data_IF_036617646367
#
_entry.id   IF_036617646367
#
_cell.length_a   1.000
_cell.length_b   1.000
_cell.length_c   1.000
_cell.angle_alpha   90.00
_cell.angle_beta   90.00
_cell.angle_gamma   90.00
#
_symmetry.space_group_name_H-M   'P 1'
#
loop_
_entity.id
_entity.type
_entity.pdbx_description
1 polymer ?
#
# COMPACT_ATOMS: atom_id res chain seq x y z
N UNK A 1 -4.77 -9.99 -8.23
CA UNK A 1 -5.43 -8.28 -8.19
C UNK A 1 -4.84 -7.28 -7.61
N UNK A 2 -3.76 -7.47 -7.06
CA UNK A 2 -2.37 -6.14 -6.24
C UNK A 2 -1.63 -6.53 -7.39
N UNK A 3 -1.19 -7.04 -7.93
CA UNK A 3 -0.32 -7.60 -9.30
C UNK A 3 -1.00 -6.57 -10.83
N UNK A 4 -2.26 -6.93 -10.56
CA UNK A 4 -3.01 -6.25 -11.78
C UNK A 4 -3.09 -4.42 -12.22
N UNK A 5 -3.24 -3.89 -10.37
CA UNK A 5 -2.84 -2.49 -9.84
C UNK A 5 -1.37 -2.27 -10.27
N UNK A 6 -0.28 -2.71 -9.77
CA UNK A 6 0.54 -2.08 -9.75
C UNK A 6 0.93 -2.11 -11.32
N UNK A 7 0.76 -2.94 -12.03
CA UNK A 7 0.84 -3.33 -13.71
C UNK A 7 -0.16 -2.05 -14.28
N UNK A 8 -1.79 -1.75 -13.80
CA UNK A 8 -2.25 -1.00 -14.75
C UNK A 8 -1.72 0.70 -14.09
N UNK A 9 -1.42 0.66 -12.70
CA UNK A 9 -0.69 1.99 -12.11
C UNK A 9 0.69 2.67 -13.27
N UNK A 10 1.21 1.28 -13.72
CA UNK A 10 2.74 1.97 -14.55
C UNK A 10 3.32 2.25 -12.99
N UNK A 11 3.73 0.82 -12.17
CA UNK A 11 4.54 1.25 -11.21
C UNK A 11 5.55 1.21 -11.16
N UNK A 12 6.46 2.23 -10.89
CA UNK A 12 8.42 2.12 -11.46
C UNK A 12 8.84 2.01 -9.94
N UNK A 13 8.42 2.45 -8.92
CA UNK A 13 8.92 1.72 -7.83
C UNK A 13 7.42 1.63 -6.74
N UNK A 14 7.48 -0.07 -6.96
CA UNK A 14 7.19 -1.11 -5.87
C UNK A 14 8.20 -1.50 -4.77
N UNK A 15 7.04 -1.31 -3.41
CA UNK A 15 7.94 -1.39 -2.17
C UNK A 15 6.44 -2.30 -1.74
N UNK A 16 6.79 -3.91 -0.91
CA UNK A 16 6.40 -4.76 -0.32
C UNK A 16 6.46 -4.07 1.20
N UNK A 17 5.79 -5.02 2.23
CA UNK A 17 6.74 -5.69 3.32
C UNK A 17 5.72 -6.96 3.42
N UNK A 18 6.73 -7.72 3.63
CA UNK A 18 6.45 -9.19 3.82
C UNK A 18 6.75 -9.82 5.62
N UNK A 19 6.59 -10.71 6.37
CA UNK A 19 6.81 -11.76 7.07
C UNK A 19 7.06 -13.11 7.11
N UNK A 20 7.77 -13.70 7.64
CA UNK A 20 7.76 -15.23 8.13
C UNK A 20 6.21 -15.90 8.02
N UNK A 21 5.87 -17.06 7.21
CA UNK A 21 4.89 -17.62 6.87
C UNK A 21 3.69 -16.69 6.33
N UNK A 22 4.15 -15.71 5.51
CA UNK A 22 3.56 -14.60 4.78
C UNK A 22 3.19 -15.89 3.58
N UNK A 23 2.19 -15.58 2.37
CA UNK A 23 1.51 -15.98 1.20
C UNK A 23 2.14 -15.49 0.16
N UNK A 24 3.44 -16.25 -0.59
CA UNK A 24 4.15 -15.61 -1.85
C UNK A 24 3.34 -15.24 -3.07
N UNK A 25 1.93 -15.72 -3.37
CA UNK A 25 1.35 -15.06 -4.32
C UNK A 25 1.01 -13.32 -4.44
N UNK A 26 1.12 -12.35 -3.29
CA UNK A 26 1.01 -11.35 -3.78
C UNK A 26 2.71 -10.88 -4.21
N UNK A 27 3.99 -11.39 -3.63
CA UNK A 27 5.05 -11.10 -3.94
C UNK A 27 5.66 -11.13 -5.57
N UNK A 28 5.23 -12.80 -5.42
CA UNK A 28 5.41 -13.04 -7.44
C UNK A 28 4.55 -12.57 -8.04
N UNK A 29 3.39 -11.90 -7.89
CA UNK A 29 2.35 -11.32 -8.79
C UNK A 29 3.07 -10.01 -8.83
N UNK A 30 3.80 -9.28 -7.82
CA UNK A 30 4.53 -7.57 -7.99
C UNK A 30 5.37 -7.93 -8.53
N UNK A 31 6.50 -9.01 -8.60
CA UNK A 31 7.85 -9.31 -9.41
C UNK A 31 7.30 -9.60 -11.15
N UNK A 32 6.27 -9.90 -11.06
CA UNK A 32 5.41 -10.14 -12.58
C UNK A 32 5.38 -8.81 -13.04
N UNK A 33 4.49 -8.27 -12.04
CA UNK A 33 3.82 -6.88 -12.69
C UNK A 33 5.10 -5.92 -13.11
N UNK A 34 6.10 -6.18 -11.79
CA UNK A 34 7.82 -4.87 -11.93
C UNK A 34 8.32 -5.59 -13.37
N UNK A 35 8.37 -6.67 -13.53
CA UNK A 35 9.13 -7.15 -15.13
C UNK A 35 8.29 -6.77 -16.22
N UNK A 36 6.83 -6.60 -16.50
CA UNK A 36 6.27 -5.64 -17.39
C UNK A 36 6.41 -3.93 -17.41
N UNK A 37 6.74 -3.40 -16.11
CA UNK A 37 6.51 -1.97 -16.28
C UNK A 37 7.83 -1.50 -16.29
N UNK A 38 8.96 -2.76 -16.17
CA UNK A 38 10.47 -2.07 -16.11
C UNK A 38 10.92 -1.23 -14.81
N UNK A 39 10.14 -1.34 -13.91
CA UNK A 39 10.36 -0.80 -12.43
C UNK A 39 11.39 -1.35 -11.82
N UNK A 40 11.06 -1.04 -10.52
CA UNK A 40 11.68 -1.50 -9.23
C UNK A 40 10.76 -2.39 -8.02
N UNK A 41 11.14 -3.58 -7.90
CA UNK A 41 10.60 -4.16 -6.61
C UNK A 41 11.00 -4.58 -5.66
N UNK A 42 11.14 -3.87 -4.55
CA UNK A 42 11.87 -4.23 -3.11
C UNK A 42 10.51 -4.94 -2.23
N UNK A 43 11.14 -5.91 -1.44
CA UNK A 43 10.57 -6.36 -0.34
C UNK A 43 11.30 -5.71 0.99
N UNK A 44 10.85 -5.25 1.80
CA UNK A 44 10.84 -4.80 3.78
C UNK A 44 10.38 -6.39 4.51
N UNK A 45 11.10 -6.41 5.63
CA UNK A 45 11.51 -7.40 6.37
C UNK A 45 11.43 -6.97 7.42
N UNK A 46 11.21 -8.07 8.54
CA UNK A 46 11.92 -7.18 10.27
C UNK A 46 12.68 -8.33 10.33
N UNK A 47 13.95 -9.07 9.82
CA UNK A 47 14.61 -9.79 10.36
C UNK A 47 15.10 -10.69 8.89
N UNK A 48 16.59 -11.40 9.17
CA UNK A 48 17.24 -12.32 8.73
C UNK A 48 16.45 -13.23 8.09
N UNK A 49 15.87 -13.96 9.10
CA UNK A 49 15.42 -15.28 9.48
C UNK A 49 14.10 -15.32 8.10
N UNK A 50 13.20 -14.13 8.45
CA UNK A 50 12.11 -13.53 6.67
C UNK A 50 12.67 -13.07 5.81
N UNK A 51 13.98 -12.44 5.77
CA UNK A 51 14.48 -12.77 4.42
C UNK A 51 14.81 -13.92 3.56
N UNK A 52 15.63 -14.70 4.45
CA UNK A 52 15.80 -15.98 4.00
C UNK A 52 14.69 -16.71 3.43
N UNK A 53 13.33 -16.75 4.43
CA UNK A 53 12.61 -17.88 3.85
C UNK A 53 11.73 -16.76 2.83
N UNK A 54 11.98 -15.75 2.91
CA UNK A 54 11.03 -14.71 1.53
C UNK A 54 12.32 -15.21 0.38
N UNK A 55 13.13 -15.26 -0.05
CA UNK A 55 14.16 -15.44 -1.00
C UNK A 55 14.69 -16.76 -1.06
N UNK A 56 14.30 -17.91 -0.39
CA UNK A 56 14.43 -19.08 -0.90
C UNK A 56 12.53 -19.14 -1.85
N UNK A 57 11.81 -18.61 -1.23
CA UNK A 57 10.83 -19.22 -1.86
C UNK A 57 10.45 -18.40 -3.11
N UNK A 58 10.95 -16.91 -3.38
CA UNK A 58 10.86 -16.48 -4.56
C UNK A 58 11.99 -16.75 -5.63
N UNK A 59 12.74 -17.59 -5.02
CA UNK A 59 13.83 -18.33 -6.15
C UNK A 59 13.46 -19.25 -6.44
N UNK A 60 12.66 -20.23 -6.00
CA UNK A 60 12.01 -21.38 -6.44
C UNK A 60 10.76 -21.08 -7.29
N UNK A 61 10.14 -20.02 -7.20
CA UNK A 61 9.39 -19.58 -8.39
C UNK A 61 9.93 -18.99 -9.42
N UNK A 62 11.11 -18.60 -9.78
CA UNK A 62 12.05 -18.47 -10.87
C UNK A 62 12.03 -16.61 -10.53
N UNK A 63 12.33 -16.42 -9.44
CA UNK A 63 12.30 -14.76 -9.10
C UNK A 63 13.26 -14.70 -8.94
N UNK A 64 14.17 -13.28 -8.84
CA UNK A 64 15.12 -12.38 -8.63
C UNK A 64 15.11 -11.35 -7.66
N UNK A 65 14.44 -11.54 -6.32
CA UNK A 65 14.04 -10.73 -5.43
C UNK A 65 15.14 -9.15 -4.61
N UNK A 66 14.63 -8.03 -4.56
CA UNK A 66 15.69 -7.30 -4.13
C UNK A 66 14.73 -7.51 -2.27
N UNK A 67 15.57 -7.17 -1.46
CA UNK A 67 15.05 -7.24 0.13
C UNK A 67 15.43 -6.60 0.77
N UNK A 68 15.20 -5.70 1.90
CA UNK A 68 15.77 -4.73 2.82
C UNK A 68 15.43 -5.23 3.74
N UNK A 69 16.58 -5.77 5.31
CA UNK A 69 15.82 -5.41 6.31
C UNK A 69 16.07 -4.75 7.20
N UNK A 70 15.30 -4.51 7.93
CA UNK A 70 15.36 -3.22 9.30
C UNK A 70 13.87 -3.07 9.98
N UNK A 71 13.80 -1.90 10.54
CA UNK A 71 12.91 -1.38 11.10
C UNK A 71 12.25 0.20 9.96
N UNK A 72 10.70 0.20 10.25
CA UNK A 72 10.49 1.12 8.99
C UNK A 72 11.34 2.24 8.64
N UNK A 73 11.53 2.75 9.72
CA UNK A 73 12.57 4.52 9.33
C UNK A 73 13.49 4.07 8.59
N UNK A 74 14.26 2.94 9.45
CA UNK A 74 15.52 2.55 8.49
C UNK A 74 15.57 2.05 7.41
N UNK A 75 14.71 1.21 7.27
CA UNK A 75 14.08 0.26 5.60
C UNK A 75 13.62 1.52 4.91
N UNK A 76 13.34 2.34 4.99
CA UNK A 76 12.57 3.23 4.05
C UNK A 76 13.52 4.99 4.04
N UNK A 77 14.21 4.81 4.91
CA UNK A 77 15.29 6.01 4.83
C UNK A 77 15.42 6.09 3.28
N UNK A 78 16.37 5.24 2.63
CA UNK A 78 16.69 5.11 1.30
C UNK A 78 15.46 5.02 -0.03
N UNK A 79 14.46 4.78 0.24
CA UNK A 79 13.60 4.46 -0.69
C UNK A 79 12.53 5.62 -1.22
N UNK A 80 13.10 6.48 -1.79
CA UNK A 80 12.31 7.84 -2.62
C UNK A 80 11.69 7.12 -4.00
N UNK A 81 11.07 7.89 -4.09
CA UNK A 81 9.74 7.97 -5.05
C UNK A 81 9.00 6.84 -5.45
N UNK A 82 8.22 6.38 -3.96
CA UNK A 82 7.48 5.15 -4.05
C UNK A 82 5.89 5.05 -4.46
N UNK A 83 5.86 4.80 -5.73
CA UNK A 83 4.28 5.22 -6.46
C UNK A 83 3.58 3.72 -6.58
N UNK A 84 3.83 2.47 -5.79
CA UNK A 84 3.09 1.88 -5.03
C UNK A 84 3.53 0.80 -3.64
N UNK A 85 2.79 0.86 -2.80
CA UNK A 85 3.00 0.27 -1.92
C UNK A 85 2.19 -0.86 -1.14
N UNK A 86 2.68 -1.72 -0.88
CA UNK A 86 1.90 -2.90 -0.15
C UNK A 86 2.23 -3.23 1.20
N UNK A 87 1.29 -2.96 2.15
CA UNK A 87 1.84 -3.38 3.72
C UNK A 87 0.90 -4.49 4.18
N UNK A 88 1.49 -4.96 5.34
CA UNK A 88 0.37 -5.90 5.84
C UNK A 88 0.02 -5.92 6.98
N UNK A 89 -1.08 -5.40 7.38
CA UNK A 89 -1.71 -5.33 8.69
C UNK A 89 -1.58 -6.62 9.76
N UNK A 90 -1.10 -7.39 9.82
CA UNK A 90 -0.44 -8.29 10.38
C UNK A 90 0.56 -8.00 11.43
N UNK A 91 1.63 -7.24 10.93
CA UNK A 91 2.38 -6.53 11.55
C UNK A 91 1.68 -5.11 12.69
N UNK A 92 2.68 -4.79 13.61
CA UNK A 92 2.58 -3.56 14.33
C UNK A 92 2.78 -2.49 13.61
N UNK A 93 3.56 -2.37 12.64
CA UNK A 93 4.61 -1.67 12.50
C UNK A 93 3.93 -0.57 11.04
N UNK A 94 2.62 -1.75 10.48
CA UNK A 94 2.23 -0.91 9.12
C UNK A 94 2.46 0.52 8.98
N UNK A 95 1.59 1.15 9.90
CA UNK A 95 1.17 2.64 10.48
C UNK A 95 2.77 3.53 10.07
N UNK A 96 3.48 2.40 10.73
CA UNK A 96 4.92 3.58 10.72
C UNK A 96 5.48 3.45 9.36
N UNK A 97 5.73 2.25 8.58
CA UNK A 97 6.00 2.50 7.41
C UNK A 97 4.68 2.95 6.57
N UNK A 98 3.72 3.31 6.74
CA UNK A 98 2.87 4.44 5.85
C UNK A 98 3.26 5.53 5.97
N UNK A 99 3.68 6.10 7.33
CA UNK A 99 3.83 7.34 7.80
C UNK A 99 5.47 7.86 7.26
N UNK A 100 6.49 6.91 6.95
CA UNK A 100 7.85 7.70 6.60
C UNK A 100 7.71 7.48 5.21
N UNK A 101 7.33 6.65 4.12
CA UNK A 101 7.39 6.55 2.89
C UNK A 101 7.52 7.85 2.08
N UNK A 102 8.19 7.39 1.27
CA UNK A 102 8.88 8.89 0.62
C UNK A 102 7.95 8.81 -0.80
N UNK A 103 6.90 9.22 -0.54
CA UNK A 103 6.20 9.12 -1.73
C UNK A 103 6.41 9.52 -3.03
N UNK A 104 6.11 9.33 -4.60
CA UNK A 104 6.35 9.89 -5.79
C UNK A 104 5.86 11.40 -6.11
N UNK A 105 6.26 11.96 -6.93
CA UNK A 105 5.90 13.32 -7.87
C UNK A 105 4.62 12.89 -8.16
N UNK A 106 4.23 11.94 -8.75
CA UNK A 106 3.41 10.78 -9.59
C UNK A 106 2.20 11.00 -8.61
N UNK A 107 1.81 10.80 -6.79
CA UNK A 107 0.96 10.09 -6.25
C UNK A 107 1.57 8.44 -6.29
N UNK A 108 1.18 7.83 -5.31
CA UNK A 108 0.69 6.51 -5.32
C UNK A 108 0.11 5.66 -5.26
N UNK A 109 -0.36 4.76 -4.99
CA UNK A 109 -1.48 3.47 -4.19
C UNK A 109 -0.75 2.80 -3.21
N UNK A 110 -1.49 3.17 -2.06
CA UNK A 110 -0.86 2.67 -1.24
C UNK A 110 -2.11 1.11 -0.94
N UNK A 111 -1.45 0.53 -0.02
CA UNK A 111 -2.31 -0.96 0.02
C UNK A 111 -1.87 -1.33 1.30
N UNK A 112 -3.12 -1.83 2.08
CA UNK A 112 -2.85 -2.88 2.83
C UNK A 112 -3.54 -3.69 2.69
N UNK A 113 -3.02 -5.39 2.96
CA UNK A 113 -3.39 -6.85 3.27
C UNK A 113 -3.88 -7.06 4.32
N UNK A 114 -4.43 -8.13 4.96
CA UNK A 114 -5.48 -8.61 5.98
C UNK A 114 -5.97 -7.76 6.63
N UNK A 115 -6.62 -6.58 5.80
CA UNK A 115 -7.01 -5.56 7.04
C UNK A 115 -7.90 -5.31 7.96
N UNK A 116 -8.85 -6.96 7.51
CA UNK A 116 -9.67 -6.89 8.39
C UNK A 116 -8.88 -7.45 10.22
N UNK A 117 -8.03 -7.58 10.20
CA UNK A 117 -7.16 -8.09 11.34
C UNK A 117 -7.81 -6.91 12.31
N UNK A 118 -8.21 -7.42 13.55
CA UNK A 118 -7.76 -6.50 15.06
C UNK A 118 -6.61 -5.42 15.03
N UNK A 119 -5.86 -5.83 14.30
CA UNK A 119 -4.96 -4.74 14.64
C UNK A 119 -5.45 -3.53 13.90
N UNK A 120 -5.66 -3.76 12.38
CA UNK A 120 -6.20 -3.15 11.39
C UNK A 120 -8.17 -2.43 11.72
N UNK A 121 -8.30 -2.56 12.92
CA UNK A 121 -10.14 -2.61 12.70
C UNK A 121 -10.10 -0.89 13.22
N UNK A 122 -9.61 -0.11 13.10
CA UNK A 122 -8.95 1.38 13.68
C UNK A 122 -8.82 1.91 13.06
N UNK A 123 -7.76 1.21 12.20
CA UNK A 123 -7.15 1.75 10.93
C UNK A 123 -7.94 2.74 9.80
N UNK A 124 -7.47 4.12 9.77
CA UNK A 124 -7.53 5.28 8.83
C UNK A 124 -6.85 5.79 8.32
N UNK A 125 -6.80 5.52 6.49
CA UNK A 125 -4.94 6.54 6.23
C UNK A 125 -4.96 8.01 6.54
N UNK A 126 -6.24 8.70 6.67
CA UNK A 126 -5.85 10.02 7.20
C UNK A 126 -4.92 10.40 8.61
N UNK A 127 -5.04 8.99 9.36
CA UNK A 127 -4.10 9.44 10.84
C UNK A 127 -2.84 8.67 10.11
N UNK A 128 -2.09 7.71 9.29
CA UNK A 128 -1.21 7.26 8.98
C UNK A 128 -0.40 7.91 7.94
N UNK A 129 -1.29 9.35 7.07
CA UNK A 129 -0.51 10.26 6.00
C UNK A 129 -0.33 11.55 6.95
N UNK A 130 0.70 11.66 6.87
CA UNK A 130 1.41 13.52 7.63
C UNK A 130 0.62 14.74 6.89
N UNK A 131 -0.40 14.45 6.59
CA UNK A 131 -1.51 15.52 6.25
C UNK A 131 -0.79 16.05 4.44
N UNK A 132 0.62 15.80 4.36
CA UNK A 132 0.98 17.08 3.13
C UNK A 132 0.48 15.19 1.53
N UNK A 133 0.17 14.97 2.15
CA UNK A 133 -0.43 13.97 1.20
C UNK A 133 -1.96 13.25 0.64
N UNK A 134 -2.38 13.92 -0.59
CA UNK A 134 -3.91 14.15 -0.14
C UNK A 134 -4.52 12.70 -0.74
N UNK A 135 -5.46 11.99 -0.10
CA UNK A 135 -6.06 11.18 -0.17
C UNK A 135 -6.94 11.40 -1.25
N UNK A 136 -7.13 11.09 -2.76
CA UNK A 136 -8.12 11.01 -3.84
C UNK A 136 -9.27 10.27 -3.60
N UNK A 137 -8.77 9.15 -3.27
CA UNK A 137 -10.11 7.68 -2.91
C UNK A 137 -9.27 7.11 -2.82
N UNK A 138 -10.33 6.34 -1.50
CA UNK A 138 -10.04 5.14 -1.04
C UNK A 138 -11.00 3.94 -1.04
N UNK A 139 -11.08 2.62 -1.17
CA UNK A 139 -12.02 2.04 -0.95
C UNK A 139 -11.38 0.41 -0.33
N UNK A 140 -12.36 0.27 0.81
CA UNK A 140 -12.41 -1.45 1.25
C UNK A 140 -12.59 -2.37 0.49
N UNK A 141 -11.89 -3.45 0.17
CA UNK A 141 -12.18 -4.88 -0.73
C UNK A 141 -12.64 -5.60 0.54
N UNK A 142 -13.64 -6.74 0.45
CA UNK A 142 -13.86 -7.79 1.50
C UNK A 142 -13.15 -9.08 0.73
N UNK A 143 -12.01 -8.90 0.18
CA UNK A 143 -11.68 -10.08 -0.70
C UNK A 143 -10.38 -10.62 0.38
N UNK A 144 -10.63 -12.08 0.07
CA UNK A 144 -9.48 -12.83 1.98
C UNK A 144 -9.77 -12.07 3.03
N UNK A 145 -8.40 -11.66 3.68
CA UNK A 145 -9.12 -11.11 4.94
C UNK A 145 -8.77 -9.90 5.20
N UNK A 146 -9.37 -9.23 3.82
CA UNK A 146 -9.66 -7.70 3.79
C UNK A 146 -8.61 -6.93 3.09
N UNK A 147 -8.87 -5.86 1.95
CA UNK A 147 -7.65 -5.01 1.71
C UNK A 147 -8.30 -3.91 1.21
N UNK A 148 -7.69 -3.21 1.86
CA UNK A 148 -7.77 -1.80 1.65
C UNK A 148 -7.00 -0.60 1.40
N UNK A 149 -7.57 0.02 0.22
CA UNK A 149 -6.02 0.87 -0.73
C UNK A 149 -6.70 2.46 -0.68
N UNK A 150 -5.63 2.90 -0.92
CA UNK A 150 -5.84 4.25 -0.97
C UNK A 150 -4.69 4.80 -2.45
N UNK A 151 -5.55 5.57 -3.23
CA UNK A 151 -5.07 6.39 -4.22
C UNK A 151 -4.69 7.83 -3.56
N UNK A 152 -3.07 8.10 -3.03
CA UNK A 152 -3.10 9.30 -2.94
C UNK A 152 -2.10 10.36 -4.37
N UNK A 153 -2.87 10.97 -4.02
CA UNK A 153 -2.66 12.12 -5.53
C UNK A 153 -0.74 12.61 -4.78
N UNK A 154 -0.31 13.14 -5.81
CA UNK A 154 0.78 14.48 -5.98
C UNK A 154 1.02 15.20 -4.68
N UNK A 155 2.13 14.53 -3.95
CA UNK A 155 2.67 15.47 -2.84
C UNK A 155 2.78 17.29 -3.58
N UNK A 156 1.86 18.44 -3.41
CA UNK A 156 2.17 19.65 -4.34
C UNK A 156 3.27 20.73 -2.75
N UNK A 157 4.56 20.53 -3.88
CA UNK A 157 5.68 21.72 -2.99
C UNK A 157 5.07 23.24 -3.06
N UNK A 158 4.95 23.71 -2.33
CA UNK A 158 4.45 25.01 -2.46
C UNK A 158 2.63 25.17 -2.03
N UNK A 159 2.62 26.46 -1.38
CA UNK A 159 1.03 27.04 -0.41
C UNK A 159 0.42 27.29 -1.67
N UNK A 160 -0.22 25.98 -2.40
CA UNK A 160 -1.47 26.83 -2.97
C UNK A 160 -2.75 26.66 -2.00
N UNK A 161 -3.05 27.72 -1.97
CA UNK A 161 -4.39 27.64 -0.98
C UNK A 161 -5.47 26.64 -1.20
N UNK A 162 -6.18 26.56 0.36
CA UNK A 162 -7.29 26.36 0.52
C UNK A 162 -8.02 26.62 -0.80
N UNK A 163 -8.73 25.76 -1.97
CA UNK A 163 -9.44 26.27 -2.94
C UNK A 163 -10.71 26.04 -2.33
N UNK A 164 -10.70 26.74 -1.19
CA UNK A 164 -12.66 26.65 -0.71
C UNK A 164 -13.76 26.85 -1.96
N UNK A 165 -14.74 26.52 -1.46
CA UNK A 165 -16.14 27.15 -2.08
C UNK A 165 -16.53 26.66 -2.86
N UNK A 166 -18.09 25.76 -2.89
CA UNK A 166 -19.09 26.35 -4.18
C UNK A 166 -19.48 25.37 -5.00
N UNK A 167 -20.05 24.07 -4.81
CA UNK A 167 -20.73 23.06 -4.89
C UNK A 167 -21.40 21.73 -4.26
N UNK A 168 -22.14 21.92 -3.66
CA UNK A 168 -23.06 20.36 -3.34
C UNK A 168 -23.57 19.68 -4.40
N UNK A 169 -22.48 19.40 -5.65
CA UNK A 169 -22.48 18.45 -6.32
C UNK A 169 -23.02 16.68 -5.54
N UNK A 170 -23.94 16.15 -5.59
CA UNK A 170 -24.54 15.42 -5.70
C UNK A 170 -23.20 13.97 -4.92
N UNK A 171 -23.06 13.93 -3.83
CA UNK A 171 -21.20 13.38 -3.85
C UNK A 171 -22.48 11.78 -3.26
N UNK A 172 -21.57 10.63 -3.78
CA UNK A 172 -22.01 9.00 -3.68
C UNK A 172 -21.05 9.33 -2.46
N UNK A 173 -21.64 8.97 -1.46
CA UNK A 173 -21.03 8.04 -0.04
C UNK A 173 -21.31 6.73 -0.40
N UNK A 174 -20.56 5.59 -0.59
CA UNK A 174 -20.00 4.30 -0.15
C UNK A 174 -19.37 4.03 1.72
N UNK A 175 -19.91 3.18 2.01
CA UNK A 175 -19.59 2.63 3.35
C UNK A 175 -19.60 1.05 3.14
N UNK A 176 -18.29 0.29 3.34
CA UNK A 176 -18.23 -1.25 3.45
C UNK A 176 -18.51 -1.33 4.98
N UNK A 177 -19.39 -2.15 5.12
CA UNK A 177 -19.59 -3.09 6.69
C UNK A 177 -18.26 -3.94 6.85
N UNK A 178 -17.44 -3.67 7.67
CA UNK A 178 -16.14 -4.34 7.71
C UNK A 178 -16.62 -6.07 8.38
N UNK A 179 -17.93 -6.01 9.12
CA UNK A 179 -18.17 -7.32 9.50
C UNK A 179 -18.99 -8.36 8.49
N UNK A 180 -20.44 -7.53 8.04
CA UNK A 180 -21.08 -7.92 7.27
C UNK A 180 -20.72 -8.24 5.81
N UNK A 181 -19.46 -7.22 5.84
CA UNK A 181 -18.96 -6.98 3.89
C UNK A 181 -20.44 -6.60 3.19
N UNK A 182 -21.67 -6.27 3.59
CA UNK A 182 -22.38 -4.94 3.16
C UNK A 182 -22.00 -3.59 2.38
N UNK A 183 -22.01 -3.50 1.01
CA UNK A 183 -22.05 -2.20 0.40
C UNK A 183 -23.55 -1.51 0.83
N UNK A 184 -23.13 0.25 1.29
CA UNK A 184 -24.07 0.93 1.74
C UNK A 184 -24.06 1.91 0.95
N UNK A 185 -25.02 2.50 -0.01
CA UNK A 185 -24.44 3.41 -1.40
C UNK A 185 -25.69 4.68 -0.87
N UNK A 186 -24.75 5.83 -0.47
CA UNK A 186 -25.65 6.79 0.32
C UNK A 186 -25.33 7.83 -0.27
N UNK A 187 -26.70 8.64 -1.44
CA UNK A 187 -26.73 10.05 -2.38
C UNK A 187 -27.07 11.30 -1.50
N UNK A 188 -26.02 12.07 -1.70
CA UNK A 188 -26.37 13.30 -1.10
C UNK A 188 -26.95 14.19 -1.91
#
# INVERSE_FOLDING_TARGET
MISAMAAGWDAQMIVETWSRGGVMATSIGLAVANHHTGGRHICVVPDEDSRTEYVEAMEKAGMSPEVVIGEPEEAMDGLMGIDFLVVDCRRNDFGRILGVAKLGHRGAVLICKNASSRIASDFRWRSVLDGKSRIVRSVFLPVGKGLDIAHVGATVKGGGKKGGSGKTESRWIRHFDRDSGEEFVIRK
#
